data_IF_941443416001
#
_entry.id   IF_941443416001
#
_cell.length_a   1.000
_cell.length_b   1.000
_cell.length_c   1.000
_cell.angle_alpha   90.00
_cell.angle_beta   90.00
_cell.angle_gamma   90.00
#
_symmetry.space_group_name_H-M   'P 1'
#
loop_
_entity.id
_entity.type
_entity.pdbx_description
1 polymer ?
#
# COMPACT_ATOMS: atom_id res chain seq x y z
N UNK A 1 2.18 40.63 -15.77
CA UNK A 1 1.56 40.22 -14.57
C UNK A 1 2.41 39.67 -14.16
N UNK A 2 2.83 40.09 -12.82
CA UNK A 2 3.14 38.71 -11.60
C UNK A 2 1.89 37.97 -10.99
N UNK A 3 2.00 37.08 -10.94
CA UNK A 3 0.73 36.60 -10.57
C UNK A 3 0.81 36.74 -8.27
N UNK A 4 -0.27 36.82 -8.13
CA UNK A 4 0.25 37.51 -6.47
C UNK A 4 0.80 36.17 -5.77
N UNK A 5 1.37 36.57 -4.78
CA UNK A 5 2.90 35.37 -4.10
C UNK A 5 1.35 34.89 -3.41
N UNK A 6 1.35 32.94 -3.64
CA UNK A 6 0.53 32.41 -3.32
C UNK A 6 0.33 32.47 -1.51
N UNK A 7 -0.98 33.07 -0.95
CA UNK A 7 -1.18 33.59 0.49
C UNK A 7 0.00 32.46 1.38
N UNK A 8 0.90 32.89 2.06
CA UNK A 8 2.14 32.60 2.82
C UNK A 8 1.37 31.62 3.91
N UNK A 9 0.09 31.57 4.92
CA UNK A 9 -0.59 31.18 5.27
C UNK A 9 -1.96 31.26 4.51
N UNK A 10 -3.05 30.32 5.78
CA UNK A 10 -4.29 30.37 5.91
C UNK A 10 -4.98 31.39 6.25
N UNK A 11 -5.99 32.16 6.05
CA UNK A 11 -6.23 33.62 6.50
C UNK A 11 -7.64 32.97 7.30
N UNK A 12 -7.78 33.70 8.22
CA UNK A 12 -9.44 33.82 9.14
C UNK A 12 -9.64 35.08 9.50
N UNK A 13 -10.96 35.44 8.77
CA UNK A 13 -11.46 36.91 8.86
C UNK A 13 -12.43 36.82 10.14
N UNK A 14 -12.33 37.64 11.60
CA UNK A 14 -13.10 37.16 12.71
C UNK A 14 -13.72 38.79 12.53
N UNK A 15 -14.94 39.18 14.08
CA UNK A 15 -15.00 40.35 13.43
C UNK A 15 -14.02 41.11 14.60
N UNK A 16 -13.27 41.92 13.91
CA UNK A 16 -12.11 42.93 14.30
C UNK A 16 -10.89 42.12 14.47
N UNK A 17 -10.54 40.60 14.41
CA UNK A 17 -9.48 40.38 14.22
C UNK A 17 -9.00 39.73 12.38
N UNK A 18 -8.01 39.62 11.90
CA UNK A 18 -7.92 38.82 10.67
C UNK A 18 -6.67 37.96 11.27
N UNK A 19 -6.61 36.50 11.59
CA UNK A 19 -5.75 35.26 11.74
C UNK A 19 -4.97 34.65 10.54
N UNK A 20 -3.62 35.01 10.60
CA UNK A 20 -2.84 33.64 9.58
C UNK A 20 -2.30 32.65 10.43
N UNK A 21 -2.81 31.83 9.76
CA UNK A 21 -1.96 30.22 10.26
C UNK A 21 -0.99 30.16 9.04
N UNK A 22 0.24 29.95 8.91
CA UNK A 22 1.39 29.63 8.58
C UNK A 22 1.28 28.16 8.04
N UNK A 23 1.25 28.12 6.50
CA UNK A 23 1.37 26.80 5.69
C UNK A 23 2.52 25.65 6.20
N UNK A 24 3.62 26.26 7.03
CA UNK A 24 4.61 25.63 7.73
C UNK A 24 3.75 24.83 9.29
N UNK A 25 3.05 25.45 10.10
CA UNK A 25 2.69 25.27 10.83
C UNK A 25 1.96 24.32 11.18
N UNK A 26 2.25 23.37 12.48
CA UNK A 26 1.63 22.09 12.52
C UNK A 26 -0.08 22.69 13.03
N UNK A 27 -0.23 23.60 13.49
CA UNK A 27 -1.86 23.91 13.57
C UNK A 27 -2.80 24.00 12.31
N UNK A 28 -1.70 24.07 11.01
CA UNK A 28 -2.22 24.32 9.88
C UNK A 28 -2.52 23.06 9.18
N UNK A 29 -2.49 21.57 9.69
CA UNK A 29 -2.92 20.09 9.45
C UNK A 29 -4.22 19.82 10.45
N UNK A 30 -5.18 20.72 11.06
CA UNK A 30 -5.90 20.46 12.23
C UNK A 30 -7.36 20.49 11.01
N UNK A 31 -7.77 21.23 9.65
CA UNK A 31 -8.62 21.30 8.71
C UNK A 31 -8.85 19.44 8.15
N UNK A 32 -7.59 19.26 8.10
CA UNK A 32 -7.38 17.67 7.34
C UNK A 32 -7.58 16.66 9.03
N UNK A 33 -7.34 16.75 9.94
CA UNK A 33 -7.35 16.25 11.49
C UNK A 33 -9.46 16.14 11.64
N UNK A 34 -9.80 17.45 11.46
CA UNK A 34 -11.28 17.20 11.67
C UNK A 34 -11.75 16.93 10.92
N UNK A 35 -11.54 16.14 9.34
CA UNK A 35 -12.31 15.52 8.90
C UNK A 35 -11.98 13.92 8.52
N UNK A 36 -11.15 13.38 9.43
CA UNK A 36 -10.86 12.09 10.02
C UNK A 36 -11.52 11.50 10.04
N UNK A 37 -12.13 10.02 9.59
CA UNK A 37 -12.95 9.17 10.30
C UNK A 37 -12.35 8.82 11.50
N UNK A 38 -13.09 7.93 12.23
CA UNK A 38 -12.47 7.74 13.96
C UNK A 38 -11.35 6.37 13.81
N UNK A 39 -11.82 5.38 12.87
CA UNK A 39 -11.04 4.37 12.52
C UNK A 39 -9.45 4.50 12.04
N UNK A 40 -9.15 5.93 11.30
CA UNK A 40 -8.30 5.96 10.97
C UNK A 40 -7.59 7.05 12.35
N UNK A 41 -8.17 7.95 13.28
CA UNK A 41 -7.16 8.53 14.13
C UNK A 41 -6.84 7.57 14.93
N UNK A 42 -7.17 6.38 15.20
CA UNK A 42 -7.33 5.83 16.30
C UNK A 42 -5.70 4.41 16.22
N UNK A 43 -4.90 4.82 15.22
CA UNK A 43 -3.91 4.72 14.83
C UNK A 43 -2.51 5.27 15.75
N UNK A 44 -3.18 6.34 15.88
CA UNK A 44 -2.36 7.11 17.50
C UNK A 44 -2.92 7.65 18.47
N UNK A 45 -3.33 6.73 19.34
CA UNK A 45 -4.35 7.11 20.68
C UNK A 45 -4.46 8.51 21.20
N UNK A 46 -3.05 9.11 21.53
CA UNK A 46 -3.05 10.80 22.04
C UNK A 46 -4.31 11.44 20.97
N UNK A 47 -4.33 11.38 19.85
CA UNK A 47 -5.59 11.84 18.75
C UNK A 47 -6.81 12.30 19.20
N UNK A 48 -7.26 10.88 20.16
CA UNK A 48 -8.21 11.11 21.44
C UNK A 48 -8.56 11.94 22.01
N UNK A 49 -7.21 12.45 22.94
CA UNK A 49 -7.24 13.40 23.94
C UNK A 49 -7.64 15.16 23.39
N UNK A 50 -7.36 15.23 22.13
CA UNK A 50 -7.78 16.47 21.42
C UNK A 50 -8.73 16.42 20.89
N UNK A 51 -9.94 17.62 21.22
CA UNK A 51 -11.45 17.80 21.29
C UNK A 51 -11.40 17.69 20.33
N UNK A 52 -13.05 16.95 19.78
CA UNK A 52 -13.52 17.48 18.09
C UNK A 52 -14.55 19.02 18.54
N UNK A 53 -14.73 19.70 19.60
CA UNK A 53 -14.42 21.02 19.27
C UNK A 53 -13.55 21.77 19.15
N UNK A 54 -13.46 22.66 18.02
CA UNK A 54 -12.70 22.99 17.32
C UNK A 54 -12.12 24.43 18.07
N UNK A 55 -13.38 25.31 18.30
CA UNK A 55 -13.33 26.27 19.46
C UNK A 55 -12.39 26.39 20.25
N UNK A 56 -12.35 25.03 21.16
CA UNK A 56 -11.40 24.71 22.18
C UNK A 56 -9.73 24.72 21.75
N UNK A 57 -9.65 23.98 20.65
CA UNK A 57 -8.30 23.65 19.96
C UNK A 57 -7.79 25.02 19.29
N UNK A 58 -8.15 25.20 19.05
CA UNK A 58 -8.06 26.63 18.02
C UNK A 58 -7.52 27.92 17.84
N UNK A 59 -8.43 28.51 19.61
CA UNK A 59 -8.32 29.49 20.17
C UNK A 59 -7.48 29.62 21.69
N UNK A 60 -6.68 28.35 21.79
CA UNK A 60 -6.04 28.17 22.88
C UNK A 60 -4.32 27.12 22.50
N UNK A 61 -3.22 27.39 23.33
CA UNK A 61 -1.89 26.75 23.41
C UNK A 61 -2.32 25.60 24.17
N UNK A 62 -3.49 25.03 25.12
CA UNK A 62 -3.71 24.01 25.67
C UNK A 62 -3.17 22.17 25.15
N UNK A 63 -3.36 22.36 24.19
CA UNK A 63 -2.99 21.19 22.90
C UNK A 63 -2.24 20.92 22.11
N UNK A 64 -0.81 22.31 22.19
CA UNK A 64 0.35 22.48 21.83
C UNK A 64 0.91 20.73 21.82
N UNK A 65 0.78 20.09 22.94
CA UNK A 65 1.71 19.47 23.11
C UNK A 65 1.31 18.10 22.11
N UNK A 66 -0.29 17.76 21.49
CA UNK A 66 -0.46 16.88 20.89
C UNK A 66 -0.23 17.58 19.43
N UNK A 67 -0.66 19.24 19.17
CA UNK A 67 -0.35 19.61 18.01
C UNK A 67 0.54 19.55 17.11
N UNK A 68 1.66 19.71 17.84
CA UNK A 68 2.80 20.32 17.85
C UNK A 68 3.62 18.48 17.79
N UNK A 69 3.20 17.16 18.35
CA UNK A 69 3.83 16.17 18.09
C UNK A 69 3.87 15.92 16.51
N UNK A 70 5.10 15.37 15.79
CA UNK A 70 5.75 14.59 14.83
C UNK A 70 4.40 13.91 14.47
N UNK A 71 4.46 13.14 15.42
CA UNK A 71 3.17 11.74 15.45
C UNK A 71 2.13 12.20 15.04
N UNK A 72 1.49 13.36 15.40
CA UNK A 72 0.15 14.13 15.32
C UNK A 72 0.29 14.21 13.23
N UNK A 73 1.12 14.91 13.06
CA UNK A 73 1.68 14.97 11.35
C UNK A 73 1.51 13.86 10.47
N UNK A 74 2.62 13.21 11.72
CA UNK A 74 2.72 11.75 11.00
C UNK A 74 1.42 11.04 10.49
N UNK A 75 0.28 10.93 11.69
CA UNK A 75 -0.83 10.76 11.37
C UNK A 75 -1.60 11.15 10.15
N UNK A 76 -1.44 12.28 10.67
CA UNK A 76 -2.76 12.89 9.20
C UNK A 76 -2.34 12.80 7.60
N UNK A 77 -0.64 12.75 7.59
CA UNK A 77 -0.25 12.57 5.97
C UNK A 77 -0.18 11.07 5.72
N UNK A 78 0.18 10.58 6.57
CA UNK A 78 -0.26 8.76 6.40
C UNK A 78 -1.84 8.40 6.17
N UNK A 79 -2.74 9.10 6.64
CA UNK A 79 -4.28 8.65 6.81
C UNK A 79 -4.22 9.38 4.95
N UNK A 80 -3.97 10.52 4.65
CA UNK A 80 -4.03 11.43 3.61
C UNK A 80 -3.56 10.54 2.26
N UNK A 81 -2.55 10.29 2.23
CA UNK A 81 -1.25 9.50 1.28
C UNK A 81 -2.04 7.98 1.22
N UNK A 82 -2.56 7.31 2.07
CA UNK A 82 -2.83 6.03 2.32
C UNK A 82 -4.46 6.36 1.50
N UNK A 83 -4.89 6.81 1.67
CA UNK A 83 -6.31 7.21 0.69
C UNK A 83 -6.00 7.59 -0.67
N UNK A 84 -5.36 8.72 -0.59
CA UNK A 84 -4.85 9.02 -1.92
C UNK A 84 -4.91 8.03 -2.75
N UNK A 85 -3.72 7.51 -2.38
CA UNK A 85 -3.35 6.20 -3.75
C UNK A 85 -4.48 5.56 -3.84
N UNK A 86 -5.32 5.02 -2.60
CA UNK A 86 -6.46 3.95 -3.79
C UNK A 86 -7.35 4.97 -4.50
N UNK A 87 -7.05 5.71 -5.07
CA UNK A 87 -7.88 6.52 -5.96
C UNK A 87 -6.94 6.95 -6.74
N UNK A 88 -5.83 6.58 -7.24
CA UNK A 88 -4.69 6.91 -8.38
C UNK A 88 -5.38 6.08 -9.30
N UNK A 89 -5.41 6.77 -10.40
CA UNK A 89 -6.01 5.53 -11.38
C UNK A 89 -4.86 5.40 -12.92
N UNK A 90 -4.87 3.94 -13.20
CA UNK A 90 -3.23 3.49 -13.75
C UNK A 90 -4.00 2.50 -15.27
N UNK A 91 -2.96 2.68 -15.96
CA UNK A 91 -4.05 1.83 -16.87
C UNK A 91 -3.55 0.40 -17.15
N UNK A 92 -4.78 -0.65 -17.07
CA UNK A 92 -4.48 -1.51 -17.60
C UNK A 92 -4.07 -2.23 -18.92
N UNK A 93 -4.26 -3.74 -18.93
CA UNK A 93 -3.62 -3.92 -20.23
C UNK A 93 -4.10 -3.74 -21.98
N UNK A 94 -5.18 -3.36 -21.47
CA UNK A 94 -6.31 -2.92 -22.55
C UNK A 94 -5.93 -1.16 -22.73
N UNK A 95 -5.43 -0.70 -22.15
CA UNK A 95 -5.41 0.94 -21.64
C UNK A 95 -6.63 1.76 -21.43
N UNK A 96 -7.42 0.80 -20.36
CA UNK A 96 -8.65 1.65 -19.67
C UNK A 96 -7.97 1.85 -18.24
N UNK A 97 -8.38 2.94 -17.50
CA UNK A 97 -8.28 3.35 -16.59
C UNK A 97 -8.55 2.35 -15.26
N UNK A 98 -7.94 1.52 -13.75
CA UNK A 98 -8.11 1.33 -12.92
C UNK A 98 -7.59 1.70 -11.86
N UNK A 99 -8.15 1.27 -10.75
CA UNK A 99 -7.00 1.37 -9.04
C UNK A 99 -6.10 0.59 -9.48
N UNK A 100 -4.80 1.36 -8.86
CA UNK A 100 -3.70 0.43 -8.50
C UNK A 100 -3.96 -1.08 -8.08
N UNK A 101 -3.25 -2.38 -8.91
CA UNK A 101 -3.75 -3.36 -8.14
C UNK A 101 -3.11 -3.56 -6.94
N UNK A 102 -3.62 -4.34 -6.18
CA UNK A 102 -3.24 -4.99 -5.00
C UNK A 102 -3.53 -4.21 -4.14
N UNK A 103 -2.39 -4.43 -2.96
CA UNK A 103 -2.46 -3.87 -1.37
C UNK A 103 -0.96 -2.90 -1.35
N UNK A 104 -1.18 -1.83 -0.71
CA UNK A 104 -0.17 -0.81 -0.58
C UNK A 104 1.58 -1.15 -0.05
N UNK A 105 0.77 -2.31 0.60
CA UNK A 105 1.82 -2.93 1.42
C UNK A 105 2.93 -3.80 0.97
N UNK A 106 2.82 -4.22 -1.02
CA UNK A 106 3.47 -5.10 -1.70
C UNK A 106 3.90 -4.20 -2.76
N UNK A 107 4.10 -2.71 -2.42
CA UNK A 107 4.98 -1.68 -3.02
C UNK A 107 5.88 -1.07 -1.91
N UNK A 108 6.79 -0.99 -2.64
CA UNK A 108 7.79 -0.22 -1.86
C UNK A 108 7.89 0.99 -1.81
N UNK A 109 8.56 1.26 -0.34
CA UNK A 109 8.02 2.67 0.55
C UNK A 109 8.60 4.20 -0.56
N UNK A 110 9.39 3.50 -1.14
CA UNK A 110 10.41 4.45 -2.22
C UNK A 110 9.78 4.56 -3.52
N UNK A 111 8.78 3.45 -4.21
CA UNK A 111 8.11 3.44 -5.28
C UNK A 111 7.01 5.37 -4.90
N UNK A 112 7.68 5.73 -6.49
CA UNK A 112 7.54 7.24 -7.24
C UNK A 112 5.99 7.29 -7.10
N UNK A 113 4.94 6.43 -7.36
CA UNK A 113 3.37 7.03 -6.84
C UNK A 113 3.33 6.66 -5.55
N UNK A 114 3.62 6.18 -4.40
CA UNK A 114 3.67 6.16 -3.32
C UNK A 114 4.22 7.47 -2.60
N UNK A 115 5.41 7.93 -3.34
CA UNK A 115 5.91 9.13 -2.79
C UNK A 115 5.19 10.52 -3.48
N UNK A 116 4.32 10.08 -4.68
CA UNK A 116 3.17 11.17 -5.07
C UNK A 116 2.05 11.44 -4.16
N UNK A 117 1.70 9.79 -3.49
CA UNK A 117 0.41 10.57 -2.73
C UNK A 117 1.09 10.94 -1.56
N UNK A 118 1.91 11.10 -0.95
CA UNK A 118 2.24 12.37 -0.10
C UNK A 118 2.26 13.84 -0.78
N UNK A 119 2.75 13.68 -1.64
CA UNK A 119 3.04 15.07 -2.05
C UNK A 119 2.08 15.93 -2.83
N UNK A 120 0.81 14.84 -2.87
CA UNK A 120 -0.72 15.31 -3.10
C UNK A 120 -1.39 16.58 -1.82
N UNK A 121 -0.78 15.95 -0.55
CA UNK A 121 -1.29 16.44 0.46
C UNK A 121 -1.42 17.71 0.48
N UNK A 122 -0.84 18.71 0.38
CA UNK A 122 -0.64 20.38 0.07
C UNK A 122 -1.78 20.65 -0.90
N UNK A 123 -2.30 20.09 -2.20
CA UNK A 123 -3.12 20.33 -2.77
C UNK A 123 -4.26 19.98 -2.53
N UNK A 124 -4.79 19.22 -1.54
CA UNK A 124 -5.71 18.80 -1.11
C UNK A 124 -6.19 19.71 0.21
N UNK A 125 -5.20 20.46 0.70
CA UNK A 125 -5.30 21.42 1.63
C UNK A 125 -6.01 22.53 1.14
N UNK A 126 -5.48 22.89 0.00
CA UNK A 126 -5.49 23.94 -0.67
C UNK A 126 -7.14 23.53 -1.69
N UNK A 127 -7.83 22.12 -2.02
CA UNK A 127 -9.26 22.14 -2.36
C UNK A 127 -9.69 22.05 -0.27
N UNK A 128 -9.55 21.62 0.52
CA UNK A 128 -10.39 22.00 1.46
C UNK A 128 -10.76 23.52 1.90
N UNK A 129 -10.16 24.06 1.77
CA UNK A 129 -9.78 25.81 1.38
C UNK A 129 -11.12 26.53 0.76
N UNK A 130 -10.57 25.86 -0.67
CA UNK A 130 -11.52 25.96 -2.09
C UNK A 130 -13.26 26.03 -1.76
N UNK A 131 -13.31 24.78 -1.23
CA UNK A 131 -14.73 24.21 -0.67
C UNK A 131 -15.25 23.94 0.66
N UNK A 132 -15.17 25.22 2.04
CA UNK A 132 -15.54 25.25 2.82
C UNK A 132 -15.19 24.57 3.94
N UNK A 133 -13.73 23.62 3.68
CA UNK A 133 -13.45 22.77 4.88
C UNK A 133 -12.31 23.56 5.70
N UNK A 134 -11.60 24.58 4.97
CA UNK A 134 -10.79 25.49 5.67
C UNK A 134 -11.00 26.15 6.88
N UNK A 135 -10.49 26.63 7.39
CA UNK A 135 -9.90 27.49 8.84
C UNK A 135 -11.09 28.19 9.09
N UNK A 136 -11.63 28.69 8.04
CA UNK A 136 -12.45 29.65 8.31
C UNK A 136 -13.76 29.13 8.96
N UNK A 137 -13.91 28.03 8.13
CA UNK A 137 -15.22 27.21 8.69
C UNK A 137 -14.94 27.08 10.29
N UNK A 138 -13.80 26.04 10.18
CA UNK A 138 -13.69 25.75 11.56
C UNK A 138 -13.40 26.98 12.83
N UNK A 139 -13.09 27.98 12.80
CA UNK A 139 -13.40 29.00 13.30
C UNK A 139 -14.72 29.71 13.91
N UNK A 140 -15.64 29.18 12.63
CA UNK A 140 -17.01 29.98 12.43
C UNK A 140 -18.07 28.49 13.49
N UNK A 141 -16.96 27.29 13.90
CA UNK A 141 -18.08 26.44 14.96
C UNK A 141 -17.47 27.33 16.62
N UNK A 142 -19.16 27.29 16.74
CA UNK A 142 -19.49 27.79 17.98
C UNK A 142 -18.67 27.03 19.17
N UNK A 143 -18.52 27.91 20.54
CA UNK A 143 -18.23 26.93 21.39
C UNK A 143 -19.01 25.92 21.89
N UNK A 144 -18.45 25.20 22.43
CA UNK A 144 -19.08 23.29 22.68
C UNK A 144 -19.79 22.62 21.84
N UNK A 145 -19.54 23.15 20.30
CA UNK A 145 -20.18 22.44 19.24
C UNK A 145 -19.05 21.48 19.07
N UNK A 146 -19.27 20.24 18.91
CA UNK A 146 -18.29 19.30 18.17
C UNK A 146 -18.40 18.92 16.79
N UNK A 147 -16.96 18.80 16.25
CA UNK A 147 -17.11 18.49 15.07
C UNK A 147 -17.29 16.38 14.78
N UNK A 148 -18.47 15.78 14.79
CA UNK A 148 -18.09 14.64 14.09
C UNK A 148 -17.34 13.94 13.71
N UNK A 149 -17.13 12.83 13.59
CA UNK A 149 -16.13 11.60 13.20
C UNK A 149 -17.11 11.89 11.92
N UNK A 150 -16.15 12.06 10.54
CA UNK A 150 -16.80 11.09 9.10
C UNK A 150 -16.87 9.70 9.59
N UNK A 151 -17.96 9.19 8.51
CA UNK A 151 -18.05 7.72 8.21
C UNK A 151 -16.93 7.63 7.42
N UNK A 152 -16.41 6.14 7.40
CA UNK A 152 -15.20 6.28 6.66
C UNK A 152 -15.62 5.92 4.78
N UNK A 153 -17.14 6.17 4.26
CA UNK A 153 -17.33 6.05 3.41
C UNK A 153 -17.46 7.67 2.90
N UNK A 154 -17.88 8.09 3.93
CA UNK A 154 -17.91 9.79 3.88
C UNK A 154 -16.13 10.67 3.72
N UNK A 155 -15.35 10.02 4.27
CA UNK A 155 -14.36 10.10 4.22
C UNK A 155 -13.46 9.82 2.92
N UNK A 156 -13.92 8.75 2.08
CA UNK A 156 -13.53 7.90 1.01
C UNK A 156 -14.08 8.84 -0.05
N UNK A 157 -15.14 9.14 -0.27
CA UNK A 157 -15.75 9.62 -1.24
C UNK A 157 -15.18 11.13 -1.01
N UNK A 158 -15.10 11.86 0.00
CA UNK A 158 -14.28 13.50 0.14
C UNK A 158 -13.05 13.09 -0.74
N UNK A 159 -12.26 12.73 -0.29
CA UNK A 159 -11.09 12.06 -0.44
C UNK A 159 -10.56 12.12 -2.31
N UNK A 160 -11.97 10.54 -2.48
CA UNK A 160 -12.17 10.52 -4.04
C UNK A 160 -12.16 11.39 -5.09
N UNK A 161 -13.12 12.36 -4.90
CA UNK A 161 -13.17 13.69 -5.50
C UNK A 161 -12.49 14.54 -5.01
N UNK A 162 -11.68 15.04 -4.07
CA UNK A 162 -10.59 15.71 -4.15
C UNK A 162 -9.08 15.53 -5.24
N UNK A 163 -8.85 14.56 -4.99
CA UNK A 163 -7.72 13.37 -5.37
C UNK A 163 -8.26 13.75 -6.81
N UNK A 164 -9.32 13.37 -7.67
CA UNK A 164 -9.47 13.75 -8.46
C UNK A 164 -9.35 15.02 -9.24
N UNK A 165 -10.04 16.18 -8.47
CA UNK A 165 -9.88 17.31 -8.85
C UNK A 165 -8.65 18.12 -8.53
N UNK A 166 -8.11 17.09 -7.90
CA UNK A 166 -6.06 17.80 -7.77
C UNK A 166 -5.18 17.08 -9.37
N UNK A 167 -6.00 15.77 -9.61
CA UNK A 167 -4.84 15.33 -10.77
C UNK A 167 -5.59 16.24 -12.23
N UNK A 168 -6.95 16.30 -12.42
CA UNK A 168 -7.46 16.83 -13.09
C UNK A 168 -6.91 18.22 -13.50
N UNK A 169 -7.01 19.15 -12.03
CA UNK A 169 -6.16 20.67 -12.42
C UNK A 169 -5.00 20.51 -12.56
N UNK A 170 -4.06 19.77 -11.75
CA UNK A 170 -2.83 20.15 -12.13
C UNK A 170 -1.86 19.57 -13.11
N UNK A 171 -2.85 18.33 -13.63
CA UNK A 171 -2.66 17.88 -15.38
C UNK A 171 -1.57 16.30 -14.73
N UNK A 172 -2.13 15.49 -13.44
CA UNK A 172 -1.05 14.54 -13.07
C UNK A 172 -1.19 13.64 -13.69
N UNK A 173 -1.89 13.63 -14.58
CA UNK A 173 -2.88 11.90 -15.00
C UNK A 173 -1.26 11.49 -15.85
N UNK A 174 -0.90 12.12 -16.84
CA UNK A 174 0.53 11.96 -17.62
C UNK A 174 1.95 11.44 -16.65
N UNK A 175 1.72 11.90 -15.69
CA UNK A 175 2.99 11.81 -14.71
C UNK A 175 2.72 10.12 -13.68
N UNK A 176 1.79 10.45 -13.69
CA UNK A 176 1.03 9.00 -13.23
C UNK A 176 0.96 7.68 -13.96
N UNK A 177 0.85 8.03 -15.27
CA UNK A 177 1.09 6.40 -16.31
C UNK A 177 2.50 7.31 -16.59
N UNK A 178 3.28 7.91 -16.74
CA UNK A 178 4.75 7.36 -17.17
C UNK A 178 5.36 6.52 -15.62
N UNK A 179 5.38 7.20 -14.43
CA UNK A 179 5.43 6.08 -13.51
C UNK A 179 4.61 5.08 -13.48
N UNK A 180 3.41 4.37 -13.56
CA UNK A 180 3.43 3.47 -14.19
C UNK A 180 4.31 2.41 -15.29
N UNK A 181 4.09 3.33 -16.53
CA UNK A 181 4.66 2.37 -17.33
C UNK A 181 5.90 1.87 -17.30
N UNK A 182 6.77 2.97 -16.54
CA UNK A 182 8.19 2.85 -16.47
C UNK A 182 8.86 2.16 -15.15
N UNK A 183 7.73 0.85 -14.34
CA UNK A 183 8.06 0.18 -12.99
C UNK A 183 8.89 -0.43 -13.12
N UNK A 184 10.06 -0.52 -11.99
CA UNK A 184 10.96 -1.76 -11.95
C UNK A 184 10.73 -2.69 -10.74
N UNK A 185 11.29 -3.76 -10.54
CA UNK A 185 11.40 -4.12 -9.93
C UNK A 185 11.61 -3.85 -8.40
N UNK A 186 12.41 -3.09 -8.20
CA UNK A 186 12.42 -2.12 -6.75
C UNK A 186 11.32 -1.12 -6.40
N UNK A 187 10.36 -0.87 -7.25
CA UNK A 187 9.01 -0.66 -6.96
C UNK A 187 8.24 -1.41 -5.91
N UNK A 188 8.47 -2.84 -6.43
CA UNK A 188 7.57 -3.94 -5.12
C UNK A 188 8.72 -3.87 -3.90
N UNK A 189 8.17 -4.21 -3.05
CA UNK A 189 8.49 -5.02 -1.60
C UNK A 189 8.97 -5.86 -2.15
N UNK A 190 10.13 -6.58 -1.09
CA UNK A 190 10.96 -7.28 -1.18
C UNK A 190 10.08 -8.80 -1.19
N UNK A 191 9.44 -9.15 -0.11
CA UNK A 191 8.15 -9.74 -0.05
C UNK A 191 7.60 -10.05 -1.63
N UNK A 192 7.42 -11.34 -2.24
CA UNK A 192 7.39 -12.33 -3.01
C UNK A 192 5.36 -11.79 -3.07
N UNK A 193 4.65 -10.74 -4.08
CA UNK A 193 3.57 -10.74 -4.26
C UNK A 193 3.14 -11.24 -5.39
N UNK A 194 1.32 -11.07 -5.59
CA UNK A 194 1.05 -11.55 -7.02
C UNK A 194 1.24 -10.19 -8.06
N UNK A 195 0.90 -9.05 -7.60
CA UNK A 195 1.09 -8.53 -8.31
C UNK A 195 3.45 -8.13 -8.66
N UNK A 196 4.04 -8.29 -7.95
CA UNK A 196 5.28 -8.41 -8.38
C UNK A 196 5.36 -9.53 -9.33
N UNK A 197 4.53 -10.43 -8.87
CA UNK A 197 4.84 -12.17 -9.98
C UNK A 197 4.03 -11.63 -11.04
N UNK A 198 3.08 -10.80 -11.15
CA UNK A 198 2.33 -10.58 -12.84
C UNK A 198 3.49 -9.40 -13.30
N UNK A 199 4.29 -8.66 -12.57
CA UNK A 199 4.92 -7.69 -12.76
C UNK A 199 6.52 -8.19 -13.70
N UNK A 200 6.69 -9.28 -12.72
CA UNK A 200 8.12 -10.02 -13.49
C UNK A 200 7.59 -10.49 -14.29
N UNK A 201 7.05 -11.28 -14.35
CA UNK A 201 6.46 -12.33 -15.69
C UNK A 201 6.30 -11.55 -16.97
N UNK A 202 5.57 -10.40 -17.07
CA UNK A 202 5.58 -9.06 -17.76
C UNK A 202 6.87 -8.37 -18.21
N UNK A 203 7.38 -8.25 -17.31
CA UNK A 203 9.06 -7.50 -17.94
C UNK A 203 10.59 -8.68 -18.33
N UNK A 204 9.95 -9.72 -18.03
CA UNK A 204 10.76 -11.16 -18.82
C UNK A 204 10.26 -11.43 -20.11
N UNK A 205 8.89 -11.14 -20.16
CA UNK A 205 8.24 -11.53 -21.62
C UNK A 205 8.85 -10.31 -22.48
N UNK A 206 8.65 -9.28 -22.28
CA UNK A 206 8.29 -7.78 -23.06
C UNK A 206 9.66 -6.55 -23.59
N UNK A 207 10.62 -7.45 -22.80
CA UNK A 207 12.14 -6.73 -24.05
C UNK A 207 12.20 -8.29 -24.94
N UNK A 208 12.13 -7.44 -26.04
CA UNK A 208 12.52 -8.28 -27.25
C UNK A 208 14.15 -7.78 -27.33
N UNK A 209 15.09 -8.49 -27.25
CA UNK A 209 16.53 -8.75 -27.07
C UNK A 209 17.23 -9.89 -26.95
N UNK A 210 17.29 -10.80 -27.55
CA UNK A 210 18.01 -12.32 -28.54
C UNK A 210 17.43 -12.96 -27.09
N UNK A 211 17.40 -14.74 -27.54
CA UNK A 211 17.34 -15.79 -26.92
C UNK A 211 18.58 -15.86 -25.95
N UNK A 212 18.71 -15.34 -24.45
CA UNK A 212 19.74 -15.65 -23.87
C UNK A 212 20.19 -17.54 -24.04
N UNK A 213 20.98 -17.63 -24.62
CA UNK A 213 21.93 -19.33 -24.50
C UNK A 213 21.89 -19.84 -23.32
N UNK A 214 21.66 -21.26 -22.91
CA UNK A 214 22.23 -21.77 -21.93
C UNK A 214 23.15 -21.63 -21.11
N UNK A 215 24.00 -21.08 -22.00
CA UNK A 215 25.87 -20.87 -20.92
C UNK A 215 25.79 -19.18 -20.91
N UNK A 216 24.78 -18.38 -21.41
CA UNK A 216 25.14 -17.07 -20.61
C UNK A 216 23.51 -16.83 -19.12
N UNK A 217 22.80 -18.45 -18.78
CA UNK A 217 22.41 -18.24 -17.76
C UNK A 217 23.41 -18.81 -16.84
N UNK A 218 24.64 -19.89 -17.26
CA UNK A 218 25.50 -20.57 -16.04
C UNK A 218 26.63 -19.55 -15.43
N UNK A 219 26.89 -18.49 -16.46
CA UNK A 219 28.18 -17.60 -16.03
C UNK A 219 28.00 -16.08 -15.30
N UNK A 220 26.40 -16.04 -14.63
CA UNK A 220 25.88 -15.07 -13.91
C UNK A 220 26.27 -16.04 -12.41
N UNK A 221 27.29 -16.03 -11.94
CA UNK A 221 27.94 -16.82 -10.49
C UNK A 221 27.09 -15.62 -9.27
N UNK A 222 26.87 -16.10 -8.60
CA UNK A 222 26.20 -15.69 -7.30
C UNK A 222 24.88 -14.26 -7.83
N UNK A 223 23.83 -14.74 -8.09
CA UNK A 223 22.69 -14.34 -7.65
C UNK A 223 21.39 -15.24 -7.54
N UNK A 224 21.01 -15.13 -6.10
CA UNK A 224 19.82 -16.39 -5.90
C UNK A 224 18.36 -15.63 -6.77
N UNK A 225 18.39 -15.86 -7.76
CA UNK A 225 17.01 -15.66 -8.57
C UNK A 225 15.97 -16.53 -8.32
N UNK A 226 15.69 -16.99 -7.23
CA UNK A 226 14.76 -18.54 -7.53
C UNK A 226 14.47 -18.64 -5.64
N UNK A 227 14.26 -17.80 -5.09
CA UNK A 227 13.17 -18.39 -3.77
C UNK A 227 12.15 -18.87 -4.30
N UNK A 228 11.74 -20.10 -4.33
CA UNK A 228 10.82 -20.10 -4.47
C UNK A 228 9.67 -19.39 -3.25
N UNK A 229 8.70 -18.84 -3.80
CA UNK A 229 7.82 -17.69 -3.01
C UNK A 229 7.23 -18.97 -1.76
N UNK A 230 7.46 -19.15 -1.00
CA UNK A 230 6.63 -20.06 0.17
C UNK A 230 4.87 -19.32 0.35
N UNK A 231 3.94 -20.14 -0.18
CA UNK A 231 2.43 -19.76 -0.07
C UNK A 231 2.15 -19.54 1.00
N UNK A 232 2.31 -20.28 2.35
CA UNK A 232 2.66 -20.16 3.37
C UNK A 232 2.65 -19.05 4.64
N UNK A 233 3.19 -17.35 4.08
CA UNK A 233 3.92 -16.64 4.77
C UNK A 233 2.31 -15.93 5.49
N UNK A 234 1.20 -15.90 4.47
CA UNK A 234 -0.37 -14.78 5.12
C UNK A 234 -1.85 -15.60 5.72
N UNK A 235 -1.27 -17.21 5.28
CA UNK A 235 -2.08 -18.21 5.75
C UNK A 235 -1.78 -19.05 7.34
N UNK A 236 -0.39 -19.13 7.30
CA UNK A 236 -0.42 -20.05 8.97
C UNK A 236 -0.63 -19.19 10.33
N UNK A 237 -0.97 -17.96 9.76
CA UNK A 237 -2.14 -17.49 11.44
C UNK A 237 -3.76 -18.19 10.86
N UNK A 238 -3.90 -18.68 10.19
CA UNK A 238 -5.29 -19.54 10.22
C UNK A 238 -5.39 -20.84 10.25
N UNK A 239 -5.09 -21.12 11.31
CA UNK A 239 -5.32 -22.91 12.08
C UNK A 239 -5.97 -24.27 10.73
N UNK A 240 -4.90 -24.39 10.12
CA UNK A 240 -4.78 -26.07 9.88
C UNK A 240 -3.92 -26.57 10.54
N UNK A 241 -5.11 -27.14 11.37
CA UNK A 241 -4.41 -28.70 12.57
C UNK A 241 -3.26 -29.37 11.87
N UNK A 242 -2.51 -29.66 12.75
CA UNK A 242 -1.14 -30.36 12.66
C UNK A 242 -1.62 -31.83 12.07
N UNK A 243 -2.97 -32.37 12.52
CA UNK A 243 -3.10 -33.57 12.19
C UNK A 243 -3.64 -33.70 10.25
N UNK A 244 -4.15 -32.40 10.10
CA UNK A 244 -4.84 -32.25 8.30
C UNK A 244 -3.57 -32.17 7.69
N UNK A 245 -2.46 -31.17 8.28
CA UNK A 245 -1.57 -31.23 7.40
C UNK A 245 -0.72 -32.85 6.99
N UNK A 246 -0.43 -33.42 8.17
CA UNK A 246 0.25 -34.88 8.15
C UNK A 246 -0.67 -36.15 7.09
N UNK A 247 -2.22 -35.52 7.09
CA UNK A 247 -3.36 -36.51 6.22
C UNK A 247 -2.62 -36.04 4.97
N UNK A 248 -2.77 -34.85 4.65
CA UNK A 248 -2.06 -34.83 3.49
C UNK A 248 -0.83 -35.18 2.91
N UNK A 249 -0.17 -34.65 3.37
CA UNK A 249 0.92 -35.79 3.69
C UNK A 249 1.26 -37.10 3.37
N UNK A 250 0.41 -38.10 4.16
CA UNK A 250 0.54 -39.47 3.55
C UNK A 250 -0.28 -39.89 2.60
N UNK A 251 -1.22 -39.05 1.95
CA UNK A 251 -1.99 -39.61 1.18
C UNK A 251 -1.51 -38.34 -0.49
N UNK A 252 -0.85 -37.63 -0.39
CA UNK A 252 -0.43 -36.67 -1.40
C UNK A 252 1.04 -36.50 -2.01
N UNK A 253 1.86 -37.06 -0.48
CA UNK A 253 3.53 -36.92 -1.07
C UNK A 253 4.02 -38.37 -1.25
N UNK A 254 5.12 -38.84 -1.99
CA UNK A 254 5.14 -39.97 -1.66
C UNK A 254 6.67 -39.68 -1.02
N UNK A 255 7.67 -40.76 -0.62
CA UNK A 255 8.55 -40.88 0.19
C UNK A 255 9.66 -40.18 -0.71
N UNK A 256 9.78 -40.35 -2.24
CA UNK A 256 10.36 -38.94 -2.85
C UNK A 256 10.37 -37.98 -2.72
N UNK A 257 9.17 -37.70 -3.26
CA UNK A 257 8.72 -36.14 -2.53
C UNK A 257 9.46 -35.07 -1.00
N UNK A 258 9.10 -36.68 -0.83
CA UNK A 258 9.52 -35.96 1.28
C UNK A 258 10.94 -35.90 1.08
N UNK A 259 12.21 -36.98 0.34
CA UNK A 259 13.62 -36.51 0.01
C UNK A 259 13.29 -35.42 -0.87
N UNK A 260 12.88 -35.15 -1.92
CA UNK A 260 13.07 -33.68 -2.61
C UNK A 260 13.23 -32.72 -1.59
N UNK A 261 12.24 -32.33 -1.35
CA UNK A 261 11.33 -31.54 -0.36
C UNK A 261 12.63 -31.05 0.83
N UNK A 262 13.05 -32.03 1.91
CA UNK A 262 13.91 -31.98 2.45
C UNK A 262 15.28 -31.74 2.18
N UNK A 263 15.76 -31.88 0.81
CA UNK A 263 16.72 -31.80 0.30
C UNK A 263 16.68 -30.15 -0.41
N UNK A 264 15.84 -29.57 -0.89
CA UNK A 264 15.11 -28.38 -0.93
C UNK A 264 15.09 -27.48 0.24
N UNK A 265 14.86 -27.92 1.22
CA UNK A 265 15.04 -26.96 2.99
C UNK A 265 16.47 -27.20 2.98
N UNK A 266 17.29 -27.83 3.06
CA UNK A 266 18.76 -27.86 3.32
C UNK A 266 19.54 -27.29 2.29
N UNK A 267 18.51 -26.41 1.44
CA UNK A 267 19.55 -25.01 0.66
C UNK A 267 20.22 -26.06 -0.55
N UNK A 268 19.86 -27.05 -1.06
CA UNK A 268 20.61 -27.50 -2.52
C UNK A 268 19.37 -27.26 -3.71
N UNK A 269 20.17 -27.00 -4.55
CA UNK A 269 20.29 -26.53 -5.71
C UNK A 269 18.93 -27.34 -6.38
N UNK A 270 18.05 -27.63 -7.49
CA UNK A 270 17.30 -28.41 -8.18
C UNK A 270 18.18 -29.18 -8.65
N UNK A 271 19.57 -29.43 -9.10
CA UNK A 271 20.20 -30.00 -10.06
C UNK A 271 21.07 -31.07 -9.44
N UNK A 272 21.50 -30.45 -8.25
CA UNK A 272 22.01 -31.41 -6.91
C UNK A 272 21.11 -32.58 -6.66
N UNK A 273 20.18 -31.63 -6.14
CA UNK A 273 18.49 -32.94 -5.58
C UNK A 273 18.23 -33.61 -6.91
N UNK A 274 18.34 -33.33 -8.18
CA UNK A 274 18.29 -34.86 -9.06
C UNK A 274 19.38 -35.41 -9.15
N UNK A 275 20.64 -34.87 -9.15
CA UNK A 275 21.85 -35.88 -9.20
C UNK A 275 21.88 -36.94 -8.15
N UNK A 276 21.13 -36.30 -6.93
CA UNK A 276 21.29 -37.21 -5.53
C UNK A 276 20.03 -38.47 -5.35
N UNK A 277 18.57 -38.04 -6.04
CA UNK A 277 17.12 -38.38 -5.96
C UNK A 277 17.33 -39.57 -7.59
N UNK A 278 18.68 -39.07 -7.86
CA UNK A 278 18.66 -40.45 -9.31
C UNK A 278 17.42 -39.42 -11.01
N UNK A 279 16.99 -38.25 -10.72
CA UNK A 279 16.92 -37.72 -11.62
C UNK A 279 17.51 -37.27 -12.72
N UNK A 280 17.26 -37.71 -14.61
CA UNK A 280 18.35 -37.32 -15.23
C UNK A 280 18.71 -35.50 -15.10
N UNK A 281 17.46 -34.17 -14.87
CA UNK A 281 17.73 -33.11 -15.32
C UNK A 281 16.68 -32.39 -13.90
N UNK A 282 17.20 -30.85 -13.66
CA UNK A 282 16.47 -30.39 -13.12
C UNK A 282 15.16 -29.92 -12.91
N UNK A 283 14.47 -30.16 -14.29
CA UNK A 283 13.32 -30.14 -14.90
C UNK A 283 12.74 -30.88 -14.08
N UNK A 284 12.79 -32.29 -14.06
CA UNK A 284 11.86 -33.18 -13.39
C UNK A 284 12.01 -33.31 -11.71
N UNK A 285 12.87 -32.99 -11.32
CA UNK A 285 12.70 -32.16 -9.72
C UNK A 285 11.45 -30.90 -9.51
N UNK A 286 11.94 -30.02 -10.74
CA UNK A 286 10.99 -28.94 -10.91
C UNK A 286 9.58 -28.86 -10.95
N UNK A 287 9.08 -30.00 -11.66
CA UNK A 287 7.97 -30.44 -12.02
C UNK A 287 7.45 -31.30 -10.97
N UNK A 288 8.10 -31.61 -10.50
CA UNK A 288 7.27 -32.29 -8.82
C UNK A 288 7.29 -31.56 -7.91
N UNK A 289 7.90 -30.33 -7.48
CA UNK A 289 7.95 -29.63 -6.39
C UNK A 289 6.46 -28.86 -7.43
N UNK A 290 6.55 -28.23 -8.34
CA UNK A 290 5.16 -27.51 -9.22
C UNK A 290 4.09 -28.54 -8.63
N UNK A 291 3.82 -30.12 -8.81
CA UNK A 291 3.18 -30.76 -8.37
C UNK A 291 2.59 -30.85 -6.88
N UNK A 292 3.66 -31.11 -6.13
CA UNK A 292 3.24 -30.94 -4.83
C UNK A 292 2.70 -29.75 -4.06
N UNK A 293 3.07 -28.41 -4.94
CA UNK A 293 2.41 -27.33 -4.64
C UNK A 293 1.13 -26.55 -4.91
N UNK A 294 1.03 -27.25 -5.85
CA UNK A 294 -0.74 -27.72 -7.19
C UNK A 294 -1.37 -28.09 -6.05
N UNK A 295 -1.15 -29.44 -5.55
CA UNK A 295 -1.64 -30.16 -4.83
C UNK A 295 -2.28 -29.91 -3.61
N UNK A 296 -1.01 -28.80 -2.52
CA UNK A 296 -1.29 -27.91 -1.65
C UNK A 296 -2.10 -27.02 -1.95
N UNK A 297 -2.11 -26.34 -2.78
CA UNK A 297 -3.25 -25.15 -3.11
C UNK A 297 -4.42 -25.71 -3.16
N UNK A 298 -4.94 -27.30 -3.55
CA UNK A 298 -6.24 -27.58 -4.11
C UNK A 298 -6.23 -27.80 -2.48
N UNK A 299 -5.92 -28.49 -2.05
CA UNK A 299 -6.09 -29.09 -0.30
C UNK A 299 -6.65 -27.57 0.36
N UNK A 300 -5.85 -26.50 0.82
CA UNK A 300 -5.85 -25.52 1.45
C UNK A 300 -6.99 -24.65 1.08
N UNK A 301 -7.24 -24.29 -0.26
CA UNK A 301 -8.84 -24.11 -0.96
C UNK A 301 -9.91 -24.67 -0.81
N UNK A 302 -9.45 -26.40 -0.41
CA UNK A 302 -10.71 -26.98 0.30
C UNK A 302 -11.29 -27.22 0.87
N UNK A 303 -9.96 -26.94 1.89
CA UNK A 303 -10.20 -26.89 3.82
C UNK A 303 -10.92 -25.69 3.87
N UNK A 304 -10.64 -24.63 3.13
CA UNK A 304 -11.37 -23.00 3.23
C UNK A 304 -12.52 -22.77 2.84
N UNK A 305 -13.21 -23.40 1.51
CA UNK A 305 -14.48 -23.85 1.35
C UNK A 305 -15.67 -24.33 2.24
N UNK A 306 -14.93 -25.41 2.96
CA UNK A 306 -15.61 -25.99 4.40
C UNK A 306 -16.10 -24.79 5.58
N UNK A 307 -15.06 -23.93 5.76
CA UNK A 307 -15.41 -22.86 6.69
C UNK A 307 -16.09 -21.54 6.53
N UNK A 308 -16.56 -21.00 5.14
CA UNK A 308 -17.10 -20.28 4.36
C UNK A 308 -18.96 -20.55 4.46
N UNK A 309 -19.14 -22.10 4.21
CA UNK A 309 -20.19 -23.07 4.23
C UNK A 309 -21.04 -22.91 5.50
N UNK A 310 -20.26 -22.86 7.04
CA UNK A 310 -20.84 -22.72 8.21
C UNK A 310 -21.31 -21.54 8.82
#
# INVERSE_FOLDING_TARGET
MTQPKDPKGFLVVLPGEIIEIPQDSDKSWLTLFYSLPKELAEKWKPAFDLPRCPYEVLRTDKYDSIVCDDMFKLLVWDCYSWSAWQFFQVKDRKGNYRDIPGDVKQYAGYFPLWRLSYNIIPYIRMKFEQHGLGFQNLYNIPQGVEVPWLTYQQFSNLIGNVTDMVIAEENWQPMIDAIWENRTVEDYETTSSTVKTDFMRKWYHNRSGKPISLDEMMESENGDIFEVADPRSEFEQMVISEMQIAAFAEQNITDKDREILKLRMDGHTEQEIADKVGYKTASAVHKRIAKIASAYEDFVTAEYGKYLDK
#
